data_IF_096529572742
#
_entry.id   IF_096529572742
#
_cell.length_a   1.000
_cell.length_b   1.000
_cell.length_c   1.000
_cell.angle_alpha   90.00
_cell.angle_beta   90.00
_cell.angle_gamma   90.00
#
_symmetry.space_group_name_H-M   'P 1'
#
loop_
_entity.id
_entity.type
_entity.pdbx_description
1 polymer ?
#
# COMPACT_ATOMS: atom_id res chain seq x y z
N UNK A 1 -10.47 -26.73 -48.05
CA UNK A 1 -10.06 -27.67 -46.51
C UNK A 1 -8.62 -27.11 -46.03
N UNK A 2 -7.72 -27.88 -47.11
CA UNK A 2 -6.03 -27.71 -46.34
C UNK A 2 -5.54 -26.78 -46.72
N UNK A 3 -6.03 -25.53 -47.55
CA UNK A 3 -4.99 -24.73 -47.58
C UNK A 3 -5.44 -23.33 -46.63
N UNK A 4 -7.02 -23.62 -46.14
CA UNK A 4 -7.45 -22.47 -45.20
C UNK A 4 -7.29 -22.87 -43.82
N UNK A 5 -6.87 -24.47 -43.56
CA UNK A 5 -6.86 -24.65 -42.69
C UNK A 5 -4.88 -24.03 -41.71
N UNK A 6 -4.92 -24.47 -42.76
CA UNK A 6 -2.94 -24.18 -42.66
C UNK A 6 -3.02 -22.55 -42.43
N UNK A 7 -3.16 -21.34 -43.20
CA UNK A 7 -3.54 -20.10 -43.23
C UNK A 7 -4.05 -19.94 -41.46
N UNK A 8 -5.43 -20.42 -41.50
CA UNK A 8 -5.66 -19.98 -39.77
C UNK A 8 -4.56 -20.61 -38.87
N UNK A 9 -3.73 -21.43 -38.64
CA UNK A 9 -2.74 -22.08 -38.09
C UNK A 9 -1.45 -20.99 -38.02
N UNK A 10 -1.37 -20.52 -39.47
CA UNK A 10 -0.17 -19.56 -39.79
C UNK A 10 -0.40 -17.98 -38.89
N UNK A 11 -1.51 -17.53 -39.02
CA UNK A 11 -2.21 -16.76 -38.20
C UNK A 11 -2.12 -16.64 -36.55
N UNK A 12 -2.26 -17.59 -36.36
CA UNK A 12 -2.78 -18.01 -35.11
C UNK A 12 -1.27 -17.94 -34.40
N UNK A 13 -0.21 -18.68 -34.89
CA UNK A 13 1.17 -18.69 -34.58
C UNK A 13 1.91 -17.67 -35.08
N UNK A 14 1.33 -16.47 -35.87
CA UNK A 14 1.76 -14.59 -36.00
C UNK A 14 1.29 -14.08 -34.87
N UNK A 15 -0.28 -14.49 -34.14
CA UNK A 15 -0.55 -13.71 -32.87
C UNK A 15 -0.04 -14.21 -31.98
N UNK A 16 0.35 -15.45 -31.55
CA UNK A 16 1.43 -15.43 -30.26
C UNK A 16 2.79 -15.06 -30.09
N UNK A 17 3.57 -14.83 -31.03
CA UNK A 17 4.67 -14.16 -31.28
C UNK A 17 4.63 -12.82 -30.88
N UNK A 18 3.65 -12.45 -31.49
CA UNK A 18 3.14 -10.81 -31.23
C UNK A 18 3.29 -10.97 -29.82
N UNK A 19 2.57 -11.44 -29.15
CA UNK A 19 1.99 -11.29 -28.09
C UNK A 19 2.98 -11.62 -27.04
N UNK A 20 3.85 -12.68 -27.05
CA UNK A 20 4.97 -12.66 -26.96
C UNK A 20 6.38 -11.96 -26.90
N UNK A 21 6.63 -11.04 -28.07
CA UNK A 21 7.54 -10.03 -28.75
C UNK A 21 6.83 -8.91 -27.61
N UNK A 22 5.45 -8.41 -27.62
CA UNK A 22 5.02 -7.21 -26.61
C UNK A 22 5.45 -7.18 -25.50
N UNK A 23 5.05 -8.88 -24.95
CA UNK A 23 5.27 -9.11 -23.37
C UNK A 23 6.40 -8.49 -23.06
N UNK A 24 7.74 -9.57 -23.58
CA UNK A 24 9.02 -9.46 -23.50
C UNK A 24 9.16 -7.33 -23.77
N UNK A 25 8.84 -6.68 -24.69
CA UNK A 25 9.12 -5.81 -24.84
C UNK A 25 8.76 -5.08 -23.40
N UNK A 26 7.24 -5.08 -23.21
CA UNK A 26 6.73 -4.53 -21.75
C UNK A 26 7.61 -4.83 -20.45
N UNK A 27 7.75 -6.45 -20.48
CA UNK A 27 9.11 -6.70 -19.29
C UNK A 27 10.54 -5.33 -19.31
N UNK A 28 11.20 -5.52 -20.41
CA UNK A 28 11.92 -4.80 -20.43
C UNK A 28 11.97 -3.13 -19.81
N UNK A 29 10.86 -2.39 -20.40
CA UNK A 29 10.68 -1.10 -20.32
C UNK A 29 10.17 -1.22 -18.80
N UNK A 30 9.69 -1.97 -18.21
CA UNK A 30 9.50 -1.91 -16.83
C UNK A 30 10.66 -2.00 -15.54
N UNK A 31 11.14 -3.29 -16.23
CA UNK A 31 12.64 -3.65 -15.41
C UNK A 31 13.69 -1.87 -15.88
N UNK A 32 13.34 -1.30 -16.89
CA UNK A 32 14.36 0.11 -17.15
C UNK A 32 13.78 1.10 -16.14
N UNK A 33 12.73 1.26 -15.64
CA UNK A 33 11.89 2.51 -15.27
C UNK A 33 11.91 2.37 -13.93
N UNK A 34 11.31 0.84 -13.58
CA UNK A 34 10.81 0.79 -12.38
C UNK A 34 12.40 0.85 -11.41
N UNK A 35 12.25 1.24 -10.29
CA UNK A 35 13.44 1.62 -8.89
C UNK A 35 13.15 1.34 -7.75
N UNK A 36 13.75 0.42 -7.34
CA UNK A 36 13.59 -0.17 -5.68
C UNK A 36 13.56 1.06 -4.50
N UNK A 37 12.77 1.05 -3.39
CA UNK A 37 12.42 2.29 -3.10
C UNK A 37 11.52 3.63 -3.60
N UNK A 38 11.66 3.66 -5.00
CA UNK A 38 10.69 4.13 -5.34
C UNK A 38 9.70 3.86 -5.69
N UNK A 39 9.79 2.78 -6.90
CA UNK A 39 8.33 2.32 -7.00
C UNK A 39 7.99 0.63 -6.51
N UNK A 40 8.68 0.01 -6.04
CA UNK A 40 8.30 -1.10 -5.55
C UNK A 40 9.81 -1.01 -4.36
N UNK A 41 9.49 -2.10 -3.18
CA UNK A 41 10.24 -2.07 -2.49
C UNK A 41 9.54 -3.21 -1.24
N UNK A 42 10.29 -3.05 -0.33
CA UNK A 42 9.99 -4.41 1.44
C UNK A 42 9.37 -3.21 2.02
N UNK A 43 8.45 -3.74 2.64
CA UNK A 43 7.26 -3.26 3.89
C UNK A 43 7.65 -4.18 4.98
N UNK A 44 8.67 -3.78 5.96
CA UNK A 44 8.94 -4.54 7.27
C UNK A 44 7.23 -4.97 7.76
N UNK A 45 7.83 -6.53 7.64
CA UNK A 45 6.64 -7.63 8.43
C UNK A 45 6.10 -8.61 7.45
N UNK A 46 6.26 -7.75 6.28
CA UNK A 46 5.37 -8.47 5.04
C UNK A 46 6.45 -9.37 4.28
N UNK A 47 7.44 -10.31 4.79
CA UNK A 47 8.28 -11.04 3.54
C UNK A 47 9.32 -10.19 2.79
N UNK A 48 9.78 -11.23 1.98
CA UNK A 48 10.96 -10.98 1.35
C UNK A 48 9.96 -10.25 -0.08
N UNK A 49 9.10 -10.58 -0.28
CA UNK A 49 8.87 -9.94 -1.76
C UNK A 49 8.44 -8.96 -1.71
N UNK A 50 9.12 -7.71 -3.07
CA UNK A 50 8.79 -6.43 -2.90
C UNK A 50 7.27 -6.27 -3.14
N UNK A 51 6.91 -5.38 -2.58
CA UNK A 51 5.62 -4.64 -2.95
C UNK A 51 5.59 -3.52 -3.77
N UNK A 52 4.43 -3.89 -4.46
CA UNK A 52 4.07 -2.12 -5.19
C UNK A 52 4.46 -0.82 -4.48
N UNK A 53 4.58 0.01 -4.43
CA UNK A 53 4.85 0.95 -4.07
C UNK A 53 3.31 2.12 -4.96
N UNK A 54 2.86 3.40 -4.34
CA UNK A 54 2.21 4.34 -4.96
C UNK A 54 2.90 4.77 -6.39
N UNK A 55 3.80 4.85 -6.93
CA UNK A 55 4.05 5.63 -7.75
C UNK A 55 4.49 4.61 -8.67
N UNK A 56 4.96 3.47 -8.55
CA UNK A 56 5.31 2.34 -9.14
C UNK A 56 3.74 1.73 -9.57
N UNK A 57 2.86 1.90 -9.18
CA UNK A 57 1.19 1.79 -9.64
C UNK A 57 0.96 3.18 -10.41
N UNK A 58 1.47 4.09 -10.46
CA UNK A 58 1.35 5.07 -11.38
C UNK A 58 1.51 5.37 -12.24
N UNK A 59 2.29 4.54 -12.23
CA UNK A 59 3.53 4.09 -13.82
C UNK A 59 2.86 3.63 -14.33
N UNK A 60 2.76 1.77 -13.67
CA UNK A 60 2.19 0.61 -15.00
C UNK A 60 0.84 1.48 -14.91
N UNK A 61 0.18 2.01 -14.56
CA UNK A 61 -1.32 2.84 -15.20
C UNK A 61 -0.62 3.55 -16.21
N UNK A 62 0.03 4.74 -15.87
CA UNK A 62 0.58 5.41 -17.11
C UNK A 62 1.00 4.49 -18.53
N UNK A 63 1.75 3.76 -18.22
CA UNK A 63 2.73 2.43 -19.54
C UNK A 63 1.61 2.04 -20.32
N UNK A 64 0.31 1.22 -19.66
CA UNK A 64 -0.37 0.33 -20.09
C UNK A 64 -1.74 1.59 -20.10
N UNK A 65 -1.79 2.46 -20.30
CA UNK A 65 -2.68 3.25 -20.94
C UNK A 65 -4.04 3.60 -19.81
N UNK A 66 -4.01 2.99 -18.95
CA UNK A 66 -5.12 2.74 -17.57
C UNK A 66 -5.54 3.69 -17.62
N UNK A 67 -7.08 4.14 -17.03
CA UNK A 67 -7.66 5.09 -16.42
C UNK A 67 -8.46 4.08 -14.48
N UNK A 68 -8.52 4.97 -13.85
CA UNK A 68 -8.41 4.51 -12.09
C UNK A 68 -9.96 5.08 -12.13
N UNK A 69 -11.04 4.70 -12.26
CA UNK A 69 -12.25 5.64 -11.42
C UNK A 69 -12.46 4.98 -10.05
N UNK A 70 -13.06 5.53 -9.30
CA UNK A 70 -13.66 5.40 -8.03
C UNK A 70 -14.92 6.82 -7.60
N UNK A 71 -16.02 6.70 -7.56
CA UNK A 71 -17.41 6.79 -7.18
C UNK A 71 -17.47 7.27 -5.73
N UNK A 72 -18.29 7.93 -5.40
CA UNK A 72 -18.89 8.44 -4.09
C UNK A 72 -19.52 6.72 -3.62
N UNK A 73 -20.11 6.21 -4.70
CA UNK A 73 -20.41 4.73 -4.39
C UNK A 73 -19.56 3.57 -4.08
N UNK A 74 -18.58 4.01 -4.64
CA UNK A 74 -17.34 2.85 -4.42
C UNK A 74 -16.27 3.20 -2.66
N UNK A 75 -16.97 3.83 -2.12
CA UNK A 75 -16.43 4.15 -0.72
C UNK A 75 -17.50 3.67 0.02
N UNK A 76 -17.48 2.71 1.10
CA UNK A 76 -18.41 2.62 2.31
C UNK A 76 -17.08 3.37 3.43
N UNK A 77 -17.86 3.64 4.27
CA UNK A 77 -17.63 4.09 5.55
C UNK A 77 -18.41 3.77 7.09
N UNK A 78 -17.51 3.23 7.74
CA UNK A 78 -18.05 2.62 9.32
C UNK A 78 -17.65 3.57 10.10
N UNK A 79 -18.65 4.22 11.13
CA UNK A 79 -17.89 4.74 12.29
C UNK A 79 -18.28 4.24 13.43
N UNK A 80 -17.07 3.89 14.67
CA UNK A 80 -17.64 3.47 15.89
C UNK A 80 -18.46 4.41 16.79
N UNK A 81 -18.85 4.04 17.91
CA UNK A 81 -18.96 5.26 18.94
C UNK A 81 -17.88 5.79 19.60
N UNK A 82 -16.79 5.82 19.41
CA UNK A 82 -15.46 6.57 19.94
C UNK A 82 -15.20 7.35 18.74
N UNK A 83 -15.79 7.51 17.18
CA UNK A 83 -15.52 8.46 16.43
C UNK A 83 -14.78 7.76 15.78
N UNK A 84 -14.11 6.92 15.46
CA UNK A 84 -12.70 5.88 14.66
C UNK A 84 -13.82 5.73 13.38
N UNK A 85 -13.31 6.33 12.55
CA UNK A 85 -13.44 5.23 11.01
C UNK A 85 -12.65 4.34 10.36
N UNK A 86 -13.73 3.65 9.13
CA UNK A 86 -12.55 2.99 8.60
C UNK A 86 -13.52 3.64 7.27
N UNK A 87 -12.43 2.80 6.18
CA UNK A 87 -12.89 3.24 5.09
C UNK A 87 -12.58 2.04 3.99
N UNK A 88 -13.47 1.70 3.11
CA UNK A 88 -13.45 0.50 2.24
C UNK A 88 -13.61 1.60 1.27
N UNK A 89 -12.05 0.78 -0.09
CA UNK A 89 -12.53 1.94 -1.11
C UNK A 89 -12.45 0.63 -2.34
N UNK A 90 -13.24 0.86 -3.75
CA UNK A 90 -13.46 -0.42 -4.54
C UNK A 90 -12.87 0.86 -5.58
N UNK A 91 -11.85 0.52 -6.22
CA UNK A 91 -11.48 1.08 -7.45
C UNK A 91 -11.26 -0.09 -8.89
N UNK A 92 -12.16 1.04 -9.86
CA UNK A 92 -12.17 0.22 -11.08
C UNK A 92 -11.34 0.74 -12.25
N UNK A 93 -10.69 -0.44 -12.79
CA UNK A 93 -9.61 -0.26 -13.68
C UNK A 93 -10.23 -0.71 -14.88
N UNK A 94 -9.85 0.36 -16.03
CA UNK A 94 -10.11 0.61 -17.33
C UNK A 94 -8.65 1.04 -18.18
N UNK A 95 -9.11 -0.29 -19.30
CA UNK A 95 -7.98 -0.43 -20.64
C UNK A 95 -8.54 1.30 -21.50
N UNK A 96 -7.57 1.35 -22.70
CA UNK A 96 -7.31 3.00 -23.50
C UNK A 96 -9.26 2.40 -23.89
N UNK A 97 -9.91 1.51 -24.55
CA UNK A 97 -11.06 1.41 -24.59
C UNK A 97 -12.03 1.71 -24.15
N UNK A 98 -11.78 2.13 -22.78
CA UNK A 98 -12.75 2.13 -21.89
C UNK A 98 -13.32 0.57 -21.31
N UNK A 99 -12.86 -0.08 -21.70
CA UNK A 99 -13.59 -1.72 -21.10
C UNK A 99 -12.64 -2.17 -19.86
N UNK A 100 -13.59 -2.18 -18.52
CA UNK A 100 -13.03 -2.36 -16.78
C UNK A 100 -12.29 -3.88 -17.48
N UNK A 101 -11.41 -3.69 -16.85
CA UNK A 101 -10.29 -5.09 -16.92
C UNK A 101 -10.37 -5.37 -15.35
N UNK A 102 -10.13 -4.42 -14.53
CA UNK A 102 -10.04 -5.12 -13.16
C UNK A 102 -11.01 -3.96 -12.05
N UNK A 103 -10.66 -4.67 -10.95
CA UNK A 103 -11.15 -4.04 -9.59
C UNK A 103 -10.18 -4.25 -8.62
N UNK A 104 -9.67 -3.46 -7.73
CA UNK A 104 -9.18 -2.96 -6.75
C UNK A 104 -9.44 -2.77 -5.16
N UNK A 105 -9.40 -3.45 -4.11
CA UNK A 105 -10.25 -3.28 -3.44
C UNK A 105 -8.91 -2.95 -2.07
N UNK A 106 -9.32 -1.72 -1.29
CA UNK A 106 -8.34 -1.08 -0.46
C UNK A 106 -9.33 -0.51 1.14
N UNK A 107 -8.87 -1.18 2.07
CA UNK A 107 -9.38 -0.93 3.31
C UNK A 107 -7.91 -0.07 3.86
N UNK A 108 -8.55 1.10 5.21
CA UNK A 108 -7.76 1.68 5.84
C UNK A 108 -9.02 1.99 6.97
N UNK A 109 -8.20 2.33 8.38
CA UNK A 109 -8.59 2.33 9.74
C UNK A 109 -8.01 2.71 10.67
N UNK A 110 -8.96 4.46 11.19
CA UNK A 110 -7.61 5.07 12.45
C UNK A 110 -7.74 4.46 13.78
N UNK A 111 -8.64 2.91 13.71
CA UNK A 111 -7.95 1.98 14.47
C UNK A 111 -6.45 1.10 14.22
N UNK A 112 -6.09 1.30 13.09
CA UNK A 112 -4.63 0.72 13.44
C UNK A 112 -3.94 1.59 14.01
N UNK A 113 -2.79 0.73 14.31
CA UNK A 113 -1.71 0.67 15.27
C UNK A 113 -1.06 2.54 15.25
N UNK A 114 -0.78 2.10 13.98
CA UNK A 114 -0.17 3.71 13.83
C UNK A 114 -1.06 4.77 13.60
N UNK A 115 -2.28 4.79 13.39
CA UNK A 115 -3.03 5.90 13.68
C UNK A 115 -3.41 6.14 14.60
N UNK A 116 -3.90 4.97 15.81
CA UNK A 116 -4.52 5.00 16.80
C UNK A 116 -4.05 5.45 17.98
N UNK A 117 -2.77 5.56 18.02
CA UNK A 117 -2.16 5.95 19.02
C UNK A 117 -0.67 6.68 18.47
N UNK A 118 -0.40 7.50 20.25
CA UNK A 118 1.13 8.27 19.45
C UNK A 118 1.62 8.39 20.91
N UNK A 119 3.12 8.34 20.69
CA UNK A 119 4.16 8.46 21.72
C UNK A 119 3.92 9.76 22.27
N UNK A 120 3.40 9.81 23.94
CA UNK A 120 3.81 10.79 24.69
C UNK A 120 4.95 10.97 25.78
N UNK A 121 5.81 11.89 25.83
CA UNK A 121 6.51 12.03 27.02
C UNK A 121 6.13 11.96 28.54
N UNK A 122 6.94 11.15 28.94
CA UNK A 122 6.80 11.09 30.60
C UNK A 122 7.86 11.87 31.26
N UNK A 123 8.13 12.59 32.60
CA UNK A 123 8.93 13.29 33.03
C UNK A 123 10.14 11.93 33.61
N UNK A 124 9.91 10.25 33.26
CA UNK A 124 10.45 9.69 33.85
C UNK A 124 12.32 9.89 32.97
N UNK A 125 13.10 9.42 33.55
CA UNK A 125 14.03 9.33 32.99
C UNK A 125 14.51 7.36 32.55
N UNK A 126 14.84 7.15 31.68
CA UNK A 126 15.52 5.82 31.30
C UNK A 126 16.33 5.34 31.95
N UNK A 127 16.35 4.59 32.84
CA UNK A 127 17.36 3.83 33.63
C UNK A 127 18.37 3.16 32.83
N UNK A 128 19.41 3.24 33.44
CA UNK A 128 20.58 2.95 32.83
C UNK A 128 20.83 1.49 32.45
N UNK A 129 20.63 0.54 33.13
CA UNK A 129 20.23 -0.74 33.08
C UNK A 129 19.57 -1.29 32.34
N UNK A 130 18.46 -0.61 31.63
CA UNK A 130 17.60 -0.26 30.49
C UNK A 130 18.77 -0.88 29.17
N UNK A 131 19.63 0.17 28.81
CA UNK A 131 20.68 0.02 28.04
C UNK A 131 21.16 -1.67 27.81
N UNK A 132 21.79 -2.17 29.09
CA UNK A 132 22.06 -3.36 29.04
C UNK A 132 21.29 -4.42 28.83
N UNK A 133 20.04 -4.76 29.60
CA UNK A 133 19.19 -5.71 29.61
C UNK A 133 17.86 -5.95 28.28
N UNK A 134 17.62 -4.09 27.93
CA UNK A 134 16.76 -3.83 26.92
C UNK A 134 15.42 -4.50 27.87
N UNK A 135 15.08 -4.59 28.95
CA UNK A 135 14.29 -5.10 29.75
C UNK A 135 12.94 -4.08 29.75
N UNK A 136 11.67 -4.43 28.94
CA UNK A 136 10.77 -3.64 29.28
C UNK A 136 10.13 -2.96 30.08
N UNK A 137 10.70 -4.01 31.29
CA UNK A 137 9.56 -4.22 32.91
C UNK A 137 10.34 -2.92 33.52
N UNK A 138 11.90 -2.94 32.67
CA UNK A 138 12.59 -1.62 33.62
C UNK A 138 11.83 0.09 33.31
N UNK A 139 10.98 0.11 32.33
CA UNK A 139 10.47 0.92 31.43
C UNK A 139 9.23 1.42 32.11
N UNK A 140 8.31 0.37 32.79
CA UNK A 140 7.33 -0.03 33.44
C UNK A 140 6.43 -0.69 32.17
N UNK A 141 6.76 -1.16 31.36
CA UNK A 141 6.04 -2.25 30.74
C UNK A 141 5.86 -2.27 29.03
N UNK A 142 5.01 -2.79 28.51
CA UNK A 142 5.33 -2.71 26.61
C UNK A 142 4.76 -1.73 26.04
N UNK A 143 3.97 -0.72 26.75
CA UNK A 143 3.67 0.22 26.09
C UNK A 143 4.25 1.48 26.63
N UNK A 144 5.87 0.95 27.19
CA UNK A 144 6.71 2.60 27.09
C UNK A 144 7.93 2.26 25.87
N UNK A 145 8.56 3.08 26.01
CA UNK A 145 9.71 3.38 24.65
C UNK A 145 10.17 4.31 24.87
N UNK A 146 12.05 3.88 25.15
CA UNK A 146 13.09 4.99 25.12
C UNK A 146 12.78 6.24 23.94
N UNK A 147 12.85 7.86 24.09
CA UNK A 147 12.69 8.45 23.24
C UNK A 147 13.98 9.60 23.67
N UNK A 148 14.67 9.43 22.88
CA UNK A 148 15.67 11.25 23.14
C UNK A 148 15.04 12.50 23.01
N UNK A 149 14.94 13.43 23.78
CA UNK A 149 15.00 14.72 23.64
C UNK A 149 15.36 15.66 24.38
N UNK A 150 16.42 16.96 23.94
CA UNK A 150 17.14 17.44 23.99
C UNK A 150 18.37 17.07 24.92
N UNK A 151 18.74 16.11 23.87
CA UNK A 151 20.04 15.22 24.31
C UNK A 151 19.91 14.55 26.03
N UNK A 152 18.72 14.45 26.21
CA UNK A 152 18.59 13.80 27.80
C UNK A 152 17.61 12.36 27.14
N UNK A 153 17.30 11.19 27.60
CA UNK A 153 16.50 9.83 27.45
C UNK A 153 15.65 10.03 28.29
N UNK A 154 14.50 10.07 28.04
CA UNK A 154 13.37 9.93 28.49
C UNK A 154 12.00 8.85 28.60
N UNK A 155 11.42 8.13 29.49
CA UNK A 155 10.46 6.98 28.97
C UNK A 155 9.29 7.30 28.19
N UNK A 156 8.54 7.48 27.13
CA UNK A 156 7.73 7.87 26.56
C UNK A 156 6.63 6.56 26.61
N UNK A 157 5.27 7.19 26.63
CA UNK A 157 4.17 6.53 26.91
C UNK A 157 3.41 6.08 25.05
N UNK A 158 2.72 4.72 25.11
CA UNK A 158 2.07 4.70 23.90
C UNK A 158 0.28 5.20 24.29
N UNK A 159 0.28 5.64 24.02
CA UNK A 159 -1.46 6.55 24.91
C UNK A 159 -2.31 6.78 23.26
N UNK A 160 -3.47 6.36 23.37
CA UNK A 160 -4.16 6.33 22.42
C UNK A 160 -4.78 7.71 22.18
N UNK A 161 -4.79 7.83 20.84
CA UNK A 161 -5.11 9.44 20.19
C UNK A 161 -6.43 10.04 20.97
N UNK A 162 -6.77 11.26 21.23
CA UNK A 162 -7.95 11.74 21.57
C UNK A 162 -8.76 12.57 20.65
N UNK A 163 -7.88 12.83 19.25
CA UNK A 163 -9.02 13.11 17.99
C UNK A 163 -8.57 12.38 16.92
N UNK A 164 -9.30 10.91 16.88
CA UNK A 164 -9.35 10.50 15.83
C UNK A 164 -9.82 10.95 14.19
N UNK A 165 -10.31 12.42 14.17
CA UNK A 165 -10.63 13.31 13.19
C UNK A 165 -9.48 14.07 12.10
N UNK A 166 -8.00 13.74 13.07
CA UNK A 166 -7.11 14.08 12.21
C UNK A 166 -6.75 13.26 11.15
N UNK A 167 -6.81 11.68 11.55
CA UNK A 167 -6.69 10.60 10.57
C UNK A 167 -7.02 9.88 9.81
N UNK A 168 -8.71 11.14 9.65
CA UNK A 168 -10.22 10.88 8.40
C UNK A 168 -9.58 10.87 7.32
N UNK A 169 -8.98 11.97 6.88
CA UNK A 169 -8.30 11.99 5.37
C UNK A 169 -7.26 11.19 5.20
N UNK A 170 -6.30 11.11 6.21
CA UNK A 170 -4.76 10.15 5.75
C UNK A 170 -5.35 8.71 5.79
N UNK A 171 -6.56 8.39 6.22
CA UNK A 171 -6.63 6.55 6.71
C UNK A 171 -7.60 6.76 4.59
N UNK A 172 -8.51 7.57 4.62
CA UNK A 172 -8.97 7.23 3.49
C UNK A 172 -7.86 7.89 2.09
N UNK A 173 -7.20 8.31 2.17
CA UNK A 173 -6.30 8.84 1.09
C UNK A 173 -5.43 7.27 1.34
N UNK A 174 -4.76 6.48 2.44
CA UNK A 174 -4.45 4.88 2.16
C UNK A 174 -5.11 4.16 2.01
N UNK A 175 -6.42 4.17 2.21
CA UNK A 175 -7.57 3.34 1.61
C UNK A 175 -7.66 3.09 0.19
N UNK A 176 -7.74 4.54 -0.75
CA UNK A 176 -7.77 4.65 -2.02
C UNK A 176 -6.56 4.43 -2.64
N UNK A 177 -5.06 4.31 -2.00
CA UNK A 177 -3.88 3.80 -2.53
C UNK A 177 -3.49 2.47 -2.43
N UNK A 178 -4.03 1.81 -1.70
CA UNK A 178 -4.19 0.24 -1.22
C UNK A 178 -5.37 -0.04 -2.56
N UNK A 179 -6.36 0.35 -3.20
CA UNK A 179 -7.09 0.14 -3.77
C UNK A 179 -6.76 0.33 -5.31
N UNK A 180 -6.25 1.27 -5.59
CA UNK A 180 -5.04 1.51 -6.76
C UNK A 180 -4.54 0.48 -6.86
N UNK A 181 -3.61 0.13 -5.87
CA UNK A 181 -2.02 -0.41 -6.20
C UNK A 181 -2.55 -2.03 -6.57
N UNK A 182 -3.64 -2.33 -5.78
CA UNK A 182 -4.33 -3.67 -5.49
C UNK A 182 -4.98 -3.99 -7.33
N UNK A 183 -5.83 -2.87 -7.60
CA UNK A 183 -6.20 -3.18 -8.98
C UNK A 183 -5.65 -3.06 -10.14
N UNK A 184 -4.19 -2.43 -10.09
CA UNK A 184 -3.73 -2.27 -11.17
C UNK A 184 -2.17 -3.61 -11.05
N UNK A 185 -2.22 -4.28 -10.14
CA UNK A 185 -1.38 -5.53 -9.60
C UNK A 185 -2.52 -6.65 -10.76
N UNK A 186 -4.11 -6.05 -10.64
CA UNK A 186 -4.99 -7.61 -11.07
C UNK A 186 -4.95 -7.32 -12.24
N UNK A 187 -4.91 -6.10 -13.17
CA UNK A 187 -5.52 -5.68 -14.14
C UNK A 187 -4.41 -6.63 -15.36
#
# INVERSE_FOLDING_TARGET
MSKEVSVAVQQHAGQIADVISMKATVQDVLKSQMQEDVHYGKIPGTGDKPTLLKSGAEMLRMVFNMSTICEATDVIVDTNDKGHKTYEICMHIFNKEGIKVATGLGTCSTMESKYKYRSQLTDRKVPSEYWDSRDKALLGGSQYSPKKVKGAWLISERVEHDNPADYYNTVKKMAKKRAMADGILTA
#
